data_IF_244183761459
#
_entry.id   IF_244183761459
#
_cell.length_a   1.000
_cell.length_b   1.000
_cell.length_c   1.000
_cell.angle_alpha   90.00
_cell.angle_beta   90.00
_cell.angle_gamma   90.00
#
_symmetry.space_group_name_H-M   'P 1'
#
loop_
_entity.id
_entity.type
_entity.pdbx_description
1 polymer ?
#
# COMPACT_ATOMS: atom_id res chain seq x y z
N UNK A 1 20.55 -12.19 -18.88
CA UNK A 1 19.75 -12.80 -17.58
C UNK A 1 18.64 -13.74 -17.68
N UNK A 2 17.47 -14.64 -17.77
CA UNK A 2 16.41 -14.93 -17.95
C UNK A 2 15.35 -13.96 -17.28
N UNK A 3 14.57 -13.62 -18.36
CA UNK A 3 13.34 -12.93 -17.93
C UNK A 3 12.53 -12.83 -16.63
N UNK A 4 12.21 -14.05 -16.38
CA UNK A 4 11.43 -14.21 -14.90
C UNK A 4 13.10 -14.38 -13.34
N UNK A 5 14.06 -13.76 -13.90
CA UNK A 5 14.73 -13.78 -12.69
C UNK A 5 14.55 -12.30 -12.62
N UNK A 6 14.69 -11.16 -14.05
CA UNK A 6 14.64 -9.68 -13.60
C UNK A 6 13.30 -9.47 -13.32
N UNK A 7 12.20 -10.22 -13.63
CA UNK A 7 10.72 -9.81 -12.94
C UNK A 7 10.79 -10.38 -11.28
N UNK A 8 11.14 -11.07 -11.02
CA UNK A 8 11.51 -11.77 -9.41
C UNK A 8 12.24 -10.85 -8.66
N UNK A 9 13.44 -10.30 -9.07
CA UNK A 9 14.65 -8.92 -8.74
C UNK A 9 13.63 -7.78 -8.49
N UNK A 10 12.80 -7.32 -9.37
CA UNK A 10 11.92 -5.72 -9.71
C UNK A 10 10.64 -6.34 -8.29
N UNK A 11 10.00 -7.68 -8.32
CA UNK A 11 9.02 -7.85 -7.19
C UNK A 11 9.58 -7.64 -6.18
N UNK A 12 10.82 -8.37 -5.95
CA UNK A 12 11.30 -7.94 -4.78
C UNK A 12 11.66 -6.42 -4.01
N UNK A 13 12.39 -5.44 -4.99
CA UNK A 13 12.65 -4.19 -5.06
C UNK A 13 11.70 -3.57 -4.25
N UNK A 14 10.66 -3.80 -5.20
CA UNK A 14 9.49 -2.80 -4.59
C UNK A 14 8.14 -3.16 -4.22
N UNK A 15 8.58 -4.42 -3.42
CA UNK A 15 7.89 -4.97 -2.33
C UNK A 15 7.82 -4.36 -0.98
N UNK A 16 7.04 -3.52 -0.68
CA UNK A 16 6.78 -2.83 0.66
C UNK A 16 6.65 -3.31 1.97
N UNK A 17 6.25 -4.85 1.70
CA UNK A 17 5.87 -5.67 3.22
C UNK A 17 7.05 -5.69 3.99
N UNK A 18 8.37 -5.87 3.69
CA UNK A 18 9.17 -5.86 4.48
C UNK A 18 9.40 -4.55 5.32
N UNK A 19 9.42 -3.50 5.21
CA UNK A 19 9.19 -2.07 5.22
C UNK A 19 8.24 -2.23 6.25
N UNK A 20 6.93 -2.57 6.05
CA UNK A 20 5.96 -2.62 6.64
C UNK A 20 5.97 -3.35 7.95
N UNK A 21 6.76 -4.14 8.06
CA UNK A 21 6.82 -5.41 9.07
C UNK A 21 8.17 -4.65 10.02
N UNK A 22 9.13 -3.92 9.38
CA UNK A 22 10.14 -3.11 10.32
C UNK A 22 9.49 -1.98 10.97
N UNK A 23 8.31 -1.56 10.22
CA UNK A 23 8.18 -0.12 11.09
C UNK A 23 6.86 -0.87 11.93
N UNK A 24 6.23 -1.68 11.85
CA UNK A 24 5.55 -2.38 13.06
C UNK A 24 6.23 -2.60 14.33
N UNK A 25 7.36 -3.68 13.77
CA UNK A 25 8.49 -3.66 15.09
C UNK A 25 9.09 -2.50 15.50
N UNK A 26 9.10 -1.58 14.82
CA UNK A 26 9.97 -0.28 16.06
C UNK A 26 9.07 0.14 16.60
N UNK A 27 8.03 0.43 15.86
CA UNK A 27 7.03 1.24 16.75
C UNK A 27 6.14 0.24 17.87
N UNK A 28 6.78 -0.84 17.35
CA UNK A 28 5.35 -1.73 18.53
C UNK A 28 4.66 -1.80 20.09
N UNK A 29 5.28 -0.85 20.28
CA UNK A 29 4.78 0.13 21.87
C UNK A 29 4.61 1.64 22.22
N UNK A 30 4.90 1.57 20.92
CA UNK A 30 4.20 3.50 20.72
C UNK A 30 3.16 3.62 20.03
N UNK A 31 1.61 3.12 20.54
CA UNK A 31 0.67 3.21 19.48
C UNK A 31 0.03 4.52 18.99
N UNK A 32 -0.89 4.67 17.94
CA UNK A 32 -1.05 4.99 17.27
C UNK A 32 -0.14 6.12 16.10
N UNK A 33 1.65 5.84 16.42
CA UNK A 33 2.57 6.45 15.49
C UNK A 33 2.74 5.61 14.25
N UNK A 34 2.27 4.87 13.65
CA UNK A 34 2.58 3.93 12.09
C UNK A 34 1.22 3.38 12.07
N UNK A 35 0.50 4.29 10.98
CA UNK A 35 -0.72 3.77 9.98
C UNK A 35 0.10 3.42 8.75
N UNK A 36 -0.45 2.24 8.01
CA UNK A 36 -0.14 1.61 6.68
C UNK A 36 -1.73 1.78 5.98
N UNK A 37 -1.29 2.55 5.32
CA UNK A 37 -3.07 2.72 3.97
C UNK A 37 -2.05 2.13 2.80
N UNK A 38 -2.63 1.27 1.98
CA UNK A 38 -2.17 0.52 1.05
C UNK A 38 -3.42 -0.13 0.49
N UNK A 39 -3.76 0.06 -1.05
CA UNK A 39 -4.71 -0.60 -1.80
C UNK A 39 -4.09 -2.05 -2.10
N UNK A 40 -4.49 -3.03 -1.58
CA UNK A 40 -3.89 -4.36 -1.99
C UNK A 40 -4.23 -4.59 -3.09
N UNK A 41 -5.85 -4.84 -3.47
CA UNK A 41 -6.44 -5.50 -4.84
C UNK A 41 -6.62 -4.05 -5.83
N UNK A 42 -6.79 -4.20 -7.17
CA UNK A 42 -6.87 -3.24 -7.69
C UNK A 42 -5.25 -2.62 -8.39
N UNK A 43 -4.71 -2.58 -7.99
CA UNK A 43 -3.39 -2.14 -8.37
C UNK A 43 -2.49 -2.96 -9.35
N UNK A 44 -3.05 -4.18 -9.68
CA UNK A 44 -2.42 -5.29 -10.31
C UNK A 44 -1.96 -4.75 -11.49
N UNK A 45 -1.36 -4.94 -12.16
CA UNK A 45 -0.81 -4.43 -14.02
C UNK A 45 -0.88 -3.19 -14.67
N UNK A 46 -1.01 -2.28 -13.37
CA UNK A 46 -1.03 -0.34 -13.44
C UNK A 46 0.30 -0.07 -13.29
N UNK A 47 1.15 0.19 -14.29
CA UNK A 47 2.78 0.55 -14.18
C UNK A 47 2.68 1.85 -13.97
N UNK A 48 3.40 2.61 -13.47
CA UNK A 48 3.77 3.87 -13.22
C UNK A 48 3.72 4.61 -13.80
N UNK A 49 4.38 4.74 -15.26
CA UNK A 49 4.08 5.22 -16.54
C UNK A 49 3.16 5.57 -17.29
N UNK A 50 2.09 4.82 -16.59
CA UNK A 50 0.82 4.20 -17.24
C UNK A 50 -0.48 5.48 -17.03
N UNK A 51 -0.12 6.80 -17.19
CA UNK A 51 -0.87 7.94 -16.83
C UNK A 51 -2.32 8.18 -17.50
N UNK A 52 -2.25 7.36 -18.64
CA UNK A 52 -3.83 7.21 -19.05
C UNK A 52 -5.04 5.81 -18.08
N UNK A 53 -4.38 5.24 -17.06
CA UNK A 53 -5.10 4.61 -16.04
C UNK A 53 -5.12 5.23 -14.89
N UNK A 54 -5.49 6.87 -14.54
CA UNK A 54 -5.23 7.54 -13.34
C UNK A 54 -6.87 7.20 -12.89
N UNK A 55 -7.72 7.26 -13.95
CA UNK A 55 -8.99 7.07 -13.59
C UNK A 55 -9.00 5.32 -12.61
N UNK A 56 -8.22 4.83 -13.12
CA UNK A 56 -9.07 3.66 -12.31
C UNK A 56 -8.19 3.11 -10.98
N UNK A 57 -6.73 4.25 -10.83
CA UNK A 57 -6.47 4.44 -9.44
C UNK A 57 -7.24 5.21 -8.59
N UNK A 58 -7.66 5.96 -8.76
CA UNK A 58 -8.98 6.95 -8.20
C UNK A 58 -9.79 5.92 -7.74
N UNK A 59 -10.48 5.17 -8.76
CA UNK A 59 -11.56 4.24 -8.51
C UNK A 59 -11.25 3.37 -7.14
N UNK A 60 -9.86 2.73 -6.99
CA UNK A 60 -9.77 1.57 -6.63
C UNK A 60 -9.08 2.10 -5.26
N UNK A 61 -8.63 3.28 -5.45
CA UNK A 61 -8.42 4.57 -3.97
C UNK A 61 -9.97 4.63 -3.10
N UNK A 62 -10.32 4.70 -3.72
CA UNK A 62 -11.90 5.64 -3.42
C UNK A 62 -12.75 4.17 -2.52
N UNK A 63 -12.38 3.40 -3.82
CA UNK A 63 -13.46 1.84 -2.89
C UNK A 63 -12.58 1.25 -1.74
N UNK A 64 -11.12 1.39 -1.73
CA UNK A 64 -10.35 1.20 -0.75
C UNK A 64 -10.60 2.08 0.79
N UNK A 65 -10.42 3.49 0.46
CA UNK A 65 -10.86 4.08 1.62
C UNK A 65 -12.11 4.09 2.06
N UNK A 66 -13.27 4.02 1.52
CA UNK A 66 -14.57 3.29 1.84
C UNK A 66 -14.79 1.30 2.26
N UNK A 67 -14.06 0.90 2.65
CA UNK A 67 -14.02 -0.25 3.29
C UNK A 67 -14.44 -0.34 4.34
N UNK A 68 -15.04 -1.15 4.81
CA UNK A 68 -15.28 -1.41 6.23
C UNK A 68 -14.33 -1.43 7.10
N UNK A 69 -13.50 -2.04 7.06
CA UNK A 69 -11.98 -2.61 7.05
C UNK A 69 -11.02 -1.09 7.61
N UNK A 70 -11.16 -0.49 6.34
CA UNK A 70 -10.40 0.62 6.44
C UNK A 70 -10.59 2.13 7.00
N UNK A 71 -11.93 1.98 6.75
CA UNK A 71 -12.54 3.76 7.45
C UNK A 71 -12.36 3.78 8.79
N UNK A 72 -12.27 2.80 9.80
CA UNK A 72 -11.80 2.73 11.20
C UNK A 72 -10.26 3.11 11.58
N UNK A 73 -9.52 3.04 10.27
CA UNK A 73 -7.95 3.01 10.54
C UNK A 73 -8.07 4.28 10.21
N UNK A 74 -8.30 5.16 9.34
CA UNK A 74 -8.97 6.23 8.30
C UNK A 74 -9.33 7.07 9.84
N UNK A 75 -10.66 7.17 10.63
CA UNK A 75 -10.74 7.48 11.93
C UNK A 75 -10.04 7.89 12.94
N UNK A 76 -9.04 6.72 13.04
CA UNK A 76 -7.87 6.68 14.14
C UNK A 76 -6.84 7.54 13.49
N UNK A 77 -6.72 7.67 12.15
CA UNK A 77 -5.30 8.08 11.77
C UNK A 77 -5.36 9.92 12.19
N UNK A 78 -6.66 10.28 11.84
CA UNK A 78 -6.76 11.90 11.63
C UNK A 78 -7.36 12.09 13.07
N UNK A 79 -7.66 11.52 14.31
CA UNK A 79 -7.56 11.84 15.51
C UNK A 79 -6.50 12.10 16.10
N UNK A 80 -5.04 11.25 15.50
CA UNK A 80 -3.95 11.35 16.12
C UNK A 80 -2.73 12.08 15.76
N UNK A 81 -3.43 13.30 13.96
CA UNK A 81 -2.76 14.28 13.68
C UNK A 81 -3.58 16.19 14.67
#
# INVERSE_FOLDING_TARGET
>A
IPTDVIDALKGIATDCENTHQDMLRHFAHLPSTYFRLNVEQGMQGIKLSESEKLSNVEAHTTNYLADREVEPKLALLVSAI
#
